data_IF_244223942093
#
_entry.id   IF_244223942093
#
_cell.length_a   1.000
_cell.length_b   1.000
_cell.length_c   1.000
_cell.angle_alpha   90.00
_cell.angle_beta   90.00
_cell.angle_gamma   90.00
#
_symmetry.space_group_name_H-M   'P 1'
#
loop_
_entity.id
_entity.type
_entity.pdbx_description
1 polymer ?
#
# COMPACT_ATOMS: atom_id res chain seq x y z
N UNK A 1 45.62 23.03 -7.30
CA UNK A 1 43.99 23.79 -7.36
C UNK A 1 42.89 22.42 -8.09
N UNK A 2 42.74 21.54 -7.60
CA UNK A 2 42.33 20.30 -7.82
C UNK A 2 40.89 20.35 -8.09
N UNK A 3 39.96 20.71 -8.70
CA UNK A 3 38.99 20.78 -9.18
C UNK A 3 38.22 19.05 -8.58
N UNK A 4 37.38 18.86 -7.46
CA UNK A 4 36.67 17.70 -7.68
C UNK A 4 35.87 17.67 -8.49
N UNK A 5 35.87 17.25 -9.71
CA UNK A 5 34.03 17.26 -10.54
C UNK A 5 33.71 16.03 -9.41
N UNK A 6 31.82 16.83 -8.84
CA UNK A 6 31.29 15.92 -7.94
C UNK A 6 30.38 15.19 -9.55
N UNK A 7 30.68 14.46 -9.38
CA UNK A 7 29.98 13.10 -10.21
C UNK A 7 28.63 13.31 -9.75
N UNK A 8 27.75 13.96 -10.46
CA UNK A 8 26.21 13.91 -9.58
C UNK A 8 25.22 13.14 -10.61
N UNK A 9 25.76 11.61 -9.99
CA UNK A 9 25.14 9.96 -10.22
C UNK A 9 23.75 10.38 -10.30
N UNK A 10 23.09 11.11 -11.41
CA UNK A 10 21.35 11.28 -11.95
C UNK A 10 20.54 9.88 -11.08
N UNK A 11 20.20 9.77 -10.21
CA UNK A 11 18.97 8.52 -9.87
C UNK A 11 17.60 8.88 -10.55
N UNK A 12 17.39 10.35 -11.33
CA UNK A 12 16.26 10.16 -11.88
C UNK A 12 15.86 8.82 -13.08
N UNK A 13 16.57 8.74 -13.76
CA UNK A 13 16.71 7.35 -14.35
C UNK A 13 15.96 6.01 -13.38
N UNK A 14 16.66 6.19 -12.46
CA UNK A 14 15.40 5.09 -10.90
C UNK A 14 14.41 5.23 -11.06
N UNK A 15 14.14 6.45 -10.51
CA UNK A 15 12.88 7.32 -9.88
C UNK A 15 11.64 6.72 -11.08
N UNK A 16 12.10 7.33 -12.27
CA UNK A 16 11.27 6.92 -13.32
C UNK A 16 10.54 5.66 -13.68
N UNK A 17 11.92 4.67 -13.65
CA UNK A 17 11.16 3.34 -13.29
C UNK A 17 10.75 2.81 -12.32
N UNK A 18 10.57 3.56 -11.17
CA UNK A 18 9.78 3.19 -9.76
C UNK A 18 8.48 3.46 -10.24
N UNK A 19 8.50 5.11 -10.68
CA UNK A 19 7.02 4.97 -10.71
C UNK A 19 6.10 4.53 -11.45
N UNK A 20 6.76 4.07 -12.85
CA UNK A 20 5.91 3.64 -13.65
C UNK A 20 5.58 2.32 -13.14
N UNK A 21 6.13 1.75 -12.73
CA UNK A 21 6.01 0.16 -11.92
C UNK A 21 4.76 0.69 -10.58
N UNK A 22 5.14 1.37 -9.85
CA UNK A 22 3.76 1.98 -8.62
C UNK A 22 2.67 2.50 -9.09
N UNK A 23 3.26 3.32 -10.29
CA UNK A 23 1.46 3.59 -11.23
C UNK A 23 1.02 2.44 -11.59
N UNK A 24 1.03 1.57 -12.57
CA UNK A 24 0.71 0.06 -12.80
C UNK A 24 -0.11 -0.55 -11.85
N UNK A 25 1.10 -0.91 -10.58
CA UNK A 25 0.44 -1.31 -9.08
C UNK A 25 -0.94 -0.87 -8.96
N UNK A 26 -0.65 0.45 -8.89
CA UNK A 26 -2.37 1.42 -8.06
C UNK A 26 -3.19 1.45 -9.22
N UNK A 27 -3.14 1.53 -10.81
CA UNK A 27 -4.20 1.22 -11.84
C UNK A 27 -4.55 -0.15 -11.46
N UNK A 28 -3.72 -1.04 -11.16
CA UNK A 28 -4.10 -2.74 -10.75
C UNK A 28 -4.90 -2.61 -10.03
N UNK A 29 -4.85 -2.16 -8.45
CA UNK A 29 -5.49 -2.25 -7.53
C UNK A 29 -6.85 -1.27 -7.86
N UNK A 30 -6.62 0.05 -8.03
CA UNK A 30 -8.18 0.36 -8.56
C UNK A 30 -9.20 -0.09 -9.47
N UNK A 31 -8.77 -0.92 -10.30
CA UNK A 31 -9.32 -2.03 -11.19
C UNK A 31 -9.81 -2.79 -10.41
N UNK A 32 -9.43 -3.58 -9.62
CA UNK A 32 -9.46 -4.78 -8.62
C UNK A 32 -11.00 -4.27 -7.85
N UNK A 33 -10.46 -3.21 -7.71
CA UNK A 33 -11.46 -2.90 -6.39
C UNK A 33 -12.38 -2.12 -7.32
N UNK A 34 -13.17 -1.49 -8.07
CA UNK A 34 -14.14 -1.10 -9.03
C UNK A 34 -14.86 -2.56 -9.65
N UNK A 35 -14.02 -3.85 -10.25
CA UNK A 35 -14.68 -4.48 -10.92
C UNK A 35 -14.86 -5.72 -9.47
N UNK A 36 -14.40 -5.70 -8.14
CA UNK A 36 -14.41 -6.80 -7.43
C UNK A 36 -15.21 -8.25 -7.78
N UNK A 37 -14.03 -8.90 -8.63
CA UNK A 37 -14.41 -10.41 -9.30
C UNK A 37 -14.83 -11.54 -8.35
N UNK A 38 -16.38 -11.53 -8.64
CA UNK A 38 -16.94 -12.86 -7.39
C UNK A 38 -16.36 -13.90 -7.25
N UNK A 39 -15.39 -14.49 -7.91
CA UNK A 39 -14.61 -15.52 -7.36
C UNK A 39 -13.21 -15.23 -6.44
N UNK A 40 -12.95 -13.65 -6.27
CA UNK A 40 -12.52 -13.00 -4.84
C UNK A 40 -12.52 -12.96 -4.17
N UNK A 41 -14.25 -12.35 -4.14
CA UNK A 41 -15.12 -11.44 -3.17
C UNK A 41 -16.20 -13.01 -2.24
N UNK A 42 -15.89 -14.20 -2.65
CA UNK A 42 -17.06 -15.05 -2.63
C UNK A 42 -16.47 -16.21 -1.25
N UNK A 43 -15.25 -16.39 -1.94
CA UNK A 43 -14.31 -17.30 -1.23
C UNK A 43 -13.81 -16.56 0.17
N UNK A 44 -14.16 -17.32 1.67
CA UNK A 44 -13.60 -16.66 2.67
C UNK A 44 -12.34 -17.25 3.08
N UNK A 45 -11.39 -16.48 2.51
CA UNK A 45 -9.59 -17.56 2.97
C UNK A 45 -9.44 -16.15 4.24
N UNK A 46 -9.54 -17.21 5.24
CA UNK A 46 -8.95 -16.30 6.75
C UNK A 46 -10.01 -15.24 7.27
N UNK A 47 -10.84 -15.87 7.22
CA UNK A 47 -12.00 -15.10 7.77
C UNK A 47 -12.70 -13.37 7.52
N UNK A 48 -11.98 -12.92 5.91
CA UNK A 48 -12.10 -11.69 5.89
C UNK A 48 -12.54 -12.66 3.67
N UNK A 49 -12.55 -11.53 2.87
CA UNK A 49 -12.44 -11.90 1.65
C UNK A 49 -10.92 -11.24 0.96
N UNK A 50 -10.59 -12.74 0.30
CA UNK A 50 -9.12 -12.62 -0.71
C UNK A 50 -9.15 -11.10 -1.35
N UNK A 51 -9.92 -10.52 -1.66
CA UNK A 51 -9.81 -8.99 -2.14
C UNK A 51 -9.32 -8.13 -1.15
N UNK A 52 -9.57 -8.20 0.22
CA UNK A 52 -9.45 -7.10 1.31
C UNK A 52 -7.29 -7.43 1.68
N UNK A 53 -7.19 -9.08 1.58
CA UNK A 53 -6.03 -9.85 1.43
C UNK A 53 -4.71 -9.13 0.68
N UNK A 54 -5.01 -9.18 -0.87
CA UNK A 54 -4.72 -8.91 -1.95
C UNK A 54 -4.37 -7.10 -1.78
N UNK A 55 -5.61 -6.22 -1.40
CA UNK A 55 -5.40 -5.09 -1.46
C UNK A 55 -3.84 -4.65 -0.44
N UNK A 56 -4.43 -4.96 0.77
CA UNK A 56 -3.38 -4.69 1.94
C UNK A 56 -1.95 -5.25 1.46
N UNK A 57 -1.85 -6.51 1.02
CA UNK A 57 -0.46 -6.91 0.58
C UNK A 57 0.09 -5.51 -0.55
N UNK A 58 -0.57 -5.30 -1.48
CA UNK A 58 -0.15 -4.66 -2.46
C UNK A 58 -0.20 -3.08 -2.27
N UNK A 59 -1.18 -2.87 -0.93
CA UNK A 59 0.15 -1.00 -0.37
C UNK A 59 0.72 -1.60 0.54
N UNK A 60 1.16 -2.55 1.42
CA UNK A 60 2.43 -2.66 2.34
C UNK A 60 3.81 -2.76 1.30
N UNK A 61 3.24 -3.47 -0.13
CA UNK A 61 4.33 -3.28 -1.74
C UNK A 61 4.64 -1.88 -1.58
N UNK A 62 3.40 -1.24 -1.88
CA UNK A 62 3.52 -0.32 -2.95
C UNK A 62 4.92 1.47 -1.07
N UNK A 63 3.76 0.80 -0.14
CA UNK A 63 4.60 1.41 0.59
C UNK A 63 5.87 1.61 0.92
N UNK A 64 6.76 0.27 0.84
CA UNK A 64 8.21 -0.07 0.55
C UNK A 64 8.55 0.52 -0.39
N UNK A 65 8.02 0.71 -1.77
CA UNK A 65 8.51 0.92 -2.92
C UNK A 65 8.79 2.21 -2.47
N UNK A 66 7.95 3.23 -2.15
CA UNK A 66 7.93 4.28 -1.51
C UNK A 66 8.96 5.16 -0.75
N UNK A 67 9.21 4.46 0.46
CA UNK A 67 10.14 4.81 1.33
C UNK A 67 11.46 3.90 0.58
N UNK A 68 11.83 3.48 0.26
CA UNK A 68 12.89 2.96 -0.24
C UNK A 68 13.49 3.49 -1.43
N UNK A 69 13.22 4.22 -2.32
CA UNK A 69 13.23 4.85 -3.84
C UNK A 69 12.82 6.64 -3.82
N UNK A 70 11.53 6.64 -3.38
CA UNK A 70 11.37 7.87 -3.31
C UNK A 70 11.91 9.12 -1.84
N UNK A 71 11.74 8.27 -0.80
CA UNK A 71 12.44 8.94 0.49
C UNK A 71 13.76 8.24 0.17
N UNK A 72 14.66 8.07 -0.36
CA UNK A 72 16.04 7.57 -0.40
C UNK A 72 16.60 7.28 0.61
N UNK A 73 15.38 5.81 1.51
CA UNK A 73 16.09 5.55 2.46
C UNK A 73 16.88 4.45 2.15
N UNK A 74 17.33 4.44 1.18
CA UNK A 74 18.56 3.10 0.72
C UNK A 74 19.53 3.47 1.24
N UNK A 75 19.95 4.85 1.16
CA UNK A 75 21.40 5.21 1.47
C UNK A 75 21.43 6.00 2.52
N UNK A 76 20.60 5.65 3.02
CA UNK A 76 20.58 6.44 5.07
C UNK A 76 20.98 4.86 5.87
N UNK A 77 21.15 5.59 6.84
CA UNK A 77 21.74 4.95 8.13
C UNK A 77 20.80 3.87 8.48
N UNK A 78 20.89 2.21 8.73
CA UNK A 78 20.12 1.25 9.27
C UNK A 78 19.47 1.78 10.11
N UNK A 79 19.55 2.68 11.26
CA UNK A 79 18.80 2.87 12.66
C UNK A 79 17.19 3.48 12.25
N UNK A 80 17.96 4.53 10.94
CA UNK A 80 16.70 5.62 10.42
C UNK A 80 15.50 4.92 9.73
N UNK A 81 16.20 3.74 8.68
CA UNK A 81 15.71 3.08 7.81
C UNK A 81 14.88 2.36 8.35
N UNK A 82 15.41 1.53 9.42
CA UNK A 82 14.50 0.56 10.31
C UNK A 82 13.14 1.51 10.90
N UNK A 83 13.74 2.50 11.66
CA UNK A 83 12.80 3.06 12.33
C UNK A 83 11.41 3.57 11.68
N UNK A 84 11.46 4.20 10.57
CA UNK A 84 10.38 4.60 9.35
C UNK A 84 9.63 3.43 8.80
N UNK A 85 10.82 2.30 8.15
CA UNK A 85 9.91 1.19 7.64
C UNK A 85 8.81 0.58 8.68
N UNK A 86 9.59 0.38 10.16
CA UNK A 86 8.48 -0.66 10.88
C UNK A 86 7.79 0.11 11.31
N UNK A 87 7.89 1.52 11.54
CA UNK A 87 6.66 2.51 12.44
C UNK A 87 5.34 2.40 10.83
N UNK A 88 5.54 2.74 9.67
CA UNK A 88 5.10 2.85 8.61
C UNK A 88 3.93 1.27 8.65
N UNK A 89 4.52 0.55 8.02
CA UNK A 89 4.12 -0.92 8.07
C UNK A 89 3.32 -1.23 9.46
N UNK A 90 3.14 -1.31 10.99
CA UNK A 90 2.92 -1.24 11.67
C UNK A 90 1.65 -0.43 11.74
N UNK A 91 1.45 0.67 11.16
CA UNK A 91 0.54 2.02 11.47
C UNK A 91 -0.77 1.69 10.13
N UNK A 92 0.12 0.94 9.35
CA UNK A 92 -0.66 0.62 7.93
C UNK A 92 -1.89 -0.34 8.22
N UNK A 93 -1.07 -1.88 9.19
CA UNK A 93 -1.33 -2.83 9.28
C UNK A 93 -2.50 -2.62 10.27
N UNK A 94 -1.90 -1.88 11.53
CA UNK A 94 -2.97 -1.29 12.47
C UNK A 94 -4.43 -0.95 11.73
N UNK A 95 -4.17 0.38 11.06
CA UNK A 95 -5.43 1.34 10.80
C UNK A 95 -5.94 -0.19 9.78
N UNK A 96 -5.51 -0.48 8.96
CA UNK A 96 -6.48 -1.16 8.32
C UNK A 96 -7.42 -2.15 9.00
N UNK A 97 -6.76 -3.01 10.04
CA UNK A 97 -7.16 -3.55 10.76
C UNK A 97 -8.67 -2.78 11.86
N UNK A 98 -8.60 -2.00 12.23
CA UNK A 98 -9.44 -0.70 12.55
C UNK A 98 -10.71 -0.50 11.46
N UNK A 99 -10.39 -0.54 10.48
CA UNK A 99 -11.23 0.09 9.45
C UNK A 99 -11.96 -0.96 8.67
N UNK A 100 -11.42 -1.94 9.10
CA UNK A 100 -12.18 -3.52 8.93
C UNK A 100 -13.38 -4.05 9.61
N UNK A 101 -12.57 -4.11 11.35
CA UNK A 101 -13.52 -3.92 12.43
C UNK A 101 -14.73 -3.05 12.32
N UNK A 102 -14.52 -1.79 12.07
CA UNK A 102 -15.14 -0.49 12.84
C UNK A 102 -16.13 -0.64 10.97
N UNK A 103 -16.02 -0.91 10.13
CA UNK A 103 -16.51 -0.97 8.51
C UNK A 103 -17.93 -2.28 8.87
N UNK A 104 -17.64 -3.41 9.99
CA UNK A 104 -18.01 -4.46 9.69
C UNK A 104 -19.33 -4.54 11.14
N UNK A 105 -19.10 -3.55 11.84
CA UNK A 105 -19.56 -3.36 12.51
C UNK A 105 -20.62 -2.08 12.45
N UNK A 106 -20.00 -1.28 11.82
CA UNK A 106 -21.11 -0.03 11.31
C UNK A 106 -22.78 -0.67 9.93
N UNK A 107 -21.73 -1.77 9.21
CA UNK A 107 -22.47 -2.75 7.89
C UNK A 107 -23.83 -3.32 9.31
N UNK A 108 -23.24 -3.91 10.38
CA UNK A 108 -24.40 -4.50 11.16
C UNK A 108 -25.35 -3.48 12.05
N UNK A 109 -25.29 -2.80 12.63
CA UNK A 109 -25.62 -1.42 13.01
C UNK A 109 -26.94 -1.33 12.27
N UNK A 110 -26.15 -0.39 10.92
CA UNK A 110 -27.09 0.43 10.06
C UNK A 110 -27.84 -0.37 8.84
N UNK A 111 -27.28 -1.67 8.79
CA UNK A 111 -27.67 -2.61 7.85
C UNK A 111 -29.61 -2.36 8.06
N UNK A 112 -30.18 -2.17 9.12
CA UNK A 112 -31.46 -2.57 9.37
C UNK A 112 -32.16 -0.92 9.81
N UNK A 113 -31.11 -0.25 9.38
CA UNK A 113 -31.93 1.26 9.63
C UNK A 113 -31.48 1.97 7.97
N UNK A 114 -31.06 1.12 6.77
CA UNK A 114 -30.99 2.13 5.64
C UNK A 114 -31.58 0.65 4.91
N UNK A 115 -32.21 1.13 3.87
CA UNK A 115 -33.21 0.32 3.16
C UNK A 115 -32.05 0.43 2.03
N UNK A 116 -31.16 -0.57 1.89
CA UNK A 116 -29.93 -0.70 0.63
C UNK A 116 -31.10 -1.30 -0.47
N UNK A 117 -31.49 -0.61 -1.12
CA UNK A 117 -31.78 -1.33 -2.46
C UNK A 117 -30.83 -1.70 -3.59
N UNK A 118 -30.41 -2.73 -3.70
CA UNK A 118 -29.33 -3.64 -4.34
C UNK A 118 -30.41 -3.76 -5.93
#
# INVERSE_FOLDING_TARGET
>A
MAAHAQEHTSHTKLIWKVFIILSVITIVEVILGIIKPDSLHLTTILGTSPLNIIFLVLTLVKAYYITWFFMHMADETKSLRRSVVWTAVFLVIYLATLLLIEGSYLNDVLGPLVKWNY
#
